data_IF_706123907883
#
_entry.id   IF_706123907883
#
_cell.length_a   1.000
_cell.length_b   1.000
_cell.length_c   1.000
_cell.angle_alpha   90.00
_cell.angle_beta   90.00
_cell.angle_gamma   90.00
#
_symmetry.space_group_name_H-M   'P 1'
#
loop_
_entity.id
_entity.type
_entity.pdbx_description
1 polymer ?
#
# COMPACT_ATOMS: atom_id res chain seq x y z
N UNK A 1 -22.27 19.53 36.81
CA UNK A 1 -21.45 18.85 37.61
C UNK A 1 -20.40 18.39 37.30
N UNK A 2 -19.31 18.98 37.29
CA UNK A 2 -17.90 18.12 37.02
C UNK A 2 -16.67 17.99 38.18
N UNK A 3 -16.65 16.87 38.56
CA UNK A 3 -16.23 16.62 39.70
C UNK A 3 -14.37 16.88 39.58
N UNK A 4 -13.48 17.95 39.59
CA UNK A 4 -12.29 18.34 39.05
C UNK A 4 -11.51 16.93 39.94
N UNK A 5 -10.52 16.43 38.50
CA UNK A 5 -9.63 15.24 38.66
C UNK A 5 -8.96 15.51 39.73
N UNK A 6 -8.99 16.71 40.69
CA UNK A 6 -8.15 16.67 42.04
C UNK A 6 -8.77 16.27 43.33
N UNK A 7 -10.36 16.25 43.17
CA UNK A 7 -11.20 15.31 44.04
C UNK A 7 -11.10 14.25 44.05
N UNK A 8 -11.12 13.32 43.05
CA UNK A 8 -11.09 12.25 42.03
C UNK A 8 -9.92 11.19 42.98
N UNK A 9 -8.53 12.28 42.73
CA UNK A 9 -7.51 11.73 42.98
C UNK A 9 -7.43 11.89 44.98
N UNK A 10 -8.11 12.97 45.65
CA UNK A 10 -8.53 12.96 46.95
C UNK A 10 -8.80 11.73 47.57
N UNK A 11 -9.82 11.37 46.82
CA UNK A 11 -10.97 10.17 46.97
C UNK A 11 -10.64 9.10 47.03
N UNK A 12 -9.13 9.03 46.08
CA UNK A 12 -8.46 7.47 46.09
C UNK A 12 -7.29 7.38 46.75
N UNK A 13 -7.02 8.41 46.90
CA UNK A 13 -6.02 7.91 48.35
C UNK A 13 -6.70 8.28 49.85
N UNK A 14 -7.68 8.85 49.81
CA UNK A 14 -8.11 8.23 51.16
C UNK A 14 -8.76 6.81 51.37
N UNK A 15 -9.57 6.28 50.20
CA UNK A 15 -9.86 5.21 50.01
C UNK A 15 -8.51 4.01 50.28
N UNK A 16 -7.63 4.17 49.56
CA UNK A 16 -6.26 3.63 49.91
C UNK A 16 -5.95 3.47 51.54
N UNK A 17 -5.78 4.56 51.92
CA UNK A 17 -5.54 4.98 53.76
C UNK A 17 -6.51 3.80 54.41
N UNK A 18 -7.47 3.57 54.19
CA UNK A 18 -8.76 2.64 55.15
C UNK A 18 -9.20 1.60 54.89
N UNK A 19 -8.61 0.47 54.32
CA UNK A 19 -8.94 -0.88 53.93
C UNK A 19 -7.82 -1.47 53.65
N UNK A 20 -8.44 -3.05 54.50
CA UNK A 20 -7.13 -4.26 54.57
C UNK A 20 -6.46 -4.38 53.44
N UNK A 21 -5.17 -4.78 53.56
CA UNK A 21 -4.07 -5.31 52.42
C UNK A 21 -4.79 -5.61 51.12
N UNK A 22 -5.61 -6.96 51.21
CA UNK A 22 -5.99 -7.40 50.09
C UNK A 22 -7.02 -6.80 49.55
N UNK A 23 -7.11 -5.73 49.42
CA UNK A 23 -8.47 -4.93 49.11
C UNK A 23 -7.87 -3.72 48.32
N UNK A 24 -6.59 -3.49 48.58
CA UNK A 24 -5.76 -2.45 47.90
C UNK A 24 -5.17 -3.21 46.35
N UNK A 25 -4.76 -4.61 46.96
CA UNK A 25 -3.97 -5.21 46.02
C UNK A 25 -5.23 -5.30 44.37
N UNK A 26 -6.34 -5.45 44.72
CA UNK A 26 -7.58 -5.88 44.04
C UNK A 26 -7.65 -4.75 43.18
N UNK A 27 -7.85 -3.16 43.86
CA UNK A 27 -8.02 -1.89 42.98
C UNK A 27 -6.43 -1.81 42.36
N UNK A 28 -5.28 -2.00 42.85
CA UNK A 28 -3.75 -1.59 41.71
C UNK A 28 -4.37 -2.10 40.85
N UNK A 29 -5.15 -3.88 40.79
CA UNK A 29 -4.69 -4.62 39.78
C UNK A 29 -6.20 -4.52 38.64
N UNK A 30 -7.07 -3.68 39.46
CA UNK A 30 -8.20 -3.15 38.62
C UNK A 30 -7.68 -1.86 37.54
N UNK A 31 -6.89 -0.99 38.53
CA UNK A 31 -6.26 0.27 37.60
C UNK A 31 -5.58 -0.16 36.94
N UNK A 32 -4.38 -1.21 36.88
CA UNK A 32 -3.54 -2.02 35.75
C UNK A 32 -4.28 -2.37 34.59
N UNK A 33 -5.52 -2.99 34.74
CA UNK A 33 -6.46 -3.50 33.53
C UNK A 33 -6.91 -2.37 32.57
N UNK A 34 -7.47 -0.99 33.58
CA UNK A 34 -7.74 -0.29 32.99
C UNK A 34 -6.37 0.62 31.90
N UNK A 35 -5.41 0.65 32.89
CA UNK A 35 -4.46 1.64 31.70
C UNK A 35 -3.79 0.51 30.97
N UNK A 36 -3.82 -0.79 30.64
CA UNK A 36 -3.32 -1.54 29.84
C UNK A 36 -4.12 -1.54 28.55
N UNK A 37 -5.53 -1.13 28.24
CA UNK A 37 -5.53 -0.60 27.19
C UNK A 37 -5.81 0.04 26.42
N UNK A 38 -4.58 0.85 26.71
CA UNK A 38 -4.35 1.96 25.77
C UNK A 38 -3.21 2.01 25.34
N UNK A 39 -2.70 0.62 24.86
CA UNK A 39 -1.77 0.11 23.73
C UNK A 39 -2.61 0.58 21.82
N UNK A 40 -2.14 1.71 21.74
CA UNK A 40 -3.03 2.12 20.36
C UNK A 40 -2.29 1.47 19.26
N UNK A 41 -2.53 0.42 18.95
CA UNK A 41 -2.95 -0.18 17.72
C UNK A 41 -3.67 0.86 16.88
N UNK A 42 -3.58 1.44 16.22
CA UNK A 42 -4.74 2.15 15.66
C UNK A 42 -5.79 1.83 15.09
N UNK A 43 -7.01 1.61 15.31
CA UNK A 43 -8.00 0.59 15.07
C UNK A 43 -7.89 0.81 13.50
N UNK A 44 -8.69 0.18 12.77
CA UNK A 44 -8.84 -0.30 11.27
C UNK A 44 -9.81 1.51 11.34
N UNK A 45 -10.41 1.66 11.64
CA UNK A 45 -11.40 2.94 11.74
C UNK A 45 -10.33 4.37 11.64
N UNK A 46 -9.62 4.36 12.42
CA UNK A 46 -8.37 5.23 12.33
C UNK A 46 -7.89 5.00 10.98
N UNK A 47 -7.37 3.75 10.76
CA UNK A 47 -6.52 3.86 9.37
C UNK A 47 -7.67 4.44 8.30
N UNK A 48 -8.72 4.38 8.15
CA UNK A 48 -9.84 4.51 7.13
C UNK A 48 -9.65 6.20 7.26
N UNK A 49 -9.89 6.62 8.69
CA UNK A 49 -9.81 8.02 8.48
C UNK A 49 -8.72 8.77 8.15
N UNK A 50 -7.76 8.36 8.02
CA UNK A 50 -6.41 8.88 7.78
C UNK A 50 -6.44 8.82 6.21
N UNK A 51 -6.55 7.33 5.64
CA UNK A 51 -6.59 7.73 4.37
C UNK A 51 -7.75 8.75 3.65
N UNK A 52 -8.90 8.79 3.96
CA UNK A 52 -10.11 9.51 4.03
C UNK A 52 -9.31 11.54 4.14
N UNK A 53 -8.13 11.44 5.36
CA UNK A 53 -7.93 12.97 5.37
C UNK A 53 -7.08 13.45 4.47
N UNK A 54 -6.15 12.18 3.91
CA UNK A 54 -4.93 12.55 2.72
C UNK A 54 -5.99 12.45 1.72
N UNK A 55 -6.72 11.82 0.98
CA UNK A 55 -8.21 12.06 0.01
C UNK A 55 -8.50 13.57 0.21
N UNK A 56 -9.08 13.83 1.52
CA UNK A 56 -9.49 15.50 1.42
C UNK A 56 -8.99 16.13 1.29
N UNK A 57 -7.89 16.35 2.03
CA UNK A 57 -6.81 17.72 1.78
C UNK A 57 -5.73 17.42 0.17
N UNK A 58 -5.80 16.44 -0.43
CA UNK A 58 -5.52 16.36 -1.75
C UNK A 58 -6.31 16.93 -2.55
N UNK A 59 -7.53 16.63 -2.57
CA UNK A 59 -8.40 17.39 -3.62
C UNK A 59 -8.99 15.56 -4.73
N UNK A 60 -8.59 14.84 -3.94
CA UNK A 60 -8.96 13.61 -4.95
C UNK A 60 -10.10 13.03 -4.46
N UNK A 61 -10.80 12.56 -5.27
CA UNK A 61 -12.34 11.97 -5.11
C UNK A 61 -12.33 10.76 -5.37
N UNK A 62 -13.15 10.40 -3.57
CA UNK A 62 -13.10 8.91 -3.53
C UNK A 62 -13.83 7.90 -4.19
N UNK A 63 -13.94 6.60 -4.50
CA UNK A 63 -14.58 5.74 -5.78
C UNK A 63 -14.69 4.11 -4.90
N UNK A 64 -15.67 3.95 -4.81
CA UNK A 64 -15.89 2.21 -4.37
C UNK A 64 -16.11 1.47 -5.50
N UNK A 65 -14.71 0.90 -6.17
CA UNK A 65 -15.23 0.12 -7.90
C UNK A 65 -15.67 -1.09 -6.93
N UNK A 66 -17.03 -1.80 -7.57
CA UNK A 66 -17.11 -2.94 -7.90
C UNK A 66 -16.79 -4.02 -9.00
N UNK A 67 -15.69 -5.14 -8.38
CA UNK A 67 -14.96 -6.02 -9.30
C UNK A 67 -16.16 -7.59 -9.29
N UNK A 68 -15.13 -8.41 -10.15
CA UNK A 68 -16.44 -9.75 -9.95
C UNK A 68 -16.06 -10.18 -8.56
N UNK A 69 -15.11 -10.26 -7.78
CA UNK A 69 -14.72 -10.64 -6.86
C UNK A 69 -14.55 -9.91 -5.39
N UNK A 70 -14.06 -8.42 -5.63
CA UNK A 70 -13.88 -7.62 -4.32
C UNK A 70 -14.87 -6.31 -4.62
N UNK A 71 -14.65 -5.24 -3.62
CA UNK A 71 -14.84 -3.90 -3.66
C UNK A 71 -13.78 -3.12 -3.62
N UNK A 72 -13.25 -2.48 -4.22
CA UNK A 72 -12.07 -1.59 -4.59
C UNK A 72 -11.92 -0.50 -3.97
N UNK A 73 -11.23 -0.08 -2.97
CA UNK A 73 -11.20 1.46 -2.28
C UNK A 73 -10.70 1.97 -3.35
N UNK A 74 -10.87 3.12 -4.11
CA UNK A 74 -9.79 3.75 -4.82
C UNK A 74 -10.25 5.56 -4.46
N UNK A 75 -9.42 6.39 -5.45
CA UNK A 75 -9.25 7.84 -5.12
C UNK A 75 -8.93 8.25 -6.44
N UNK A 76 -9.21 9.46 -7.51
CA UNK A 76 -8.95 10.03 -8.22
C UNK A 76 -8.76 11.52 -8.20
N UNK A 77 -7.66 12.25 -9.38
CA UNK A 77 -8.23 13.33 -9.35
C UNK A 77 -7.94 13.29 -11.30
N UNK A 78 -8.64 13.98 -12.02
CA UNK A 78 -9.22 13.89 -13.50
C UNK A 78 -8.81 15.31 -13.66
N UNK A 79 -7.90 15.79 -14.60
CA UNK A 79 -7.90 17.20 -15.56
C UNK A 79 -8.82 17.16 -16.72
N UNK A 80 -8.68 17.66 -17.41
CA UNK A 80 -8.69 17.87 -18.84
C UNK A 80 -8.73 16.52 -19.70
N UNK A 81 -9.39 15.79 -20.24
CA UNK A 81 -9.29 14.50 -21.18
C UNK A 81 -7.64 14.55 -21.33
N UNK A 82 -7.09 13.58 -21.04
CA UNK A 82 -5.98 13.20 -21.25
C UNK A 82 -5.34 11.73 -21.80
N UNK A 83 -5.29 12.01 -23.00
CA UNK A 83 -4.40 10.16 -22.95
C UNK A 83 -4.45 9.13 -22.01
N UNK A 84 -3.20 10.07 -20.99
CA UNK A 84 -2.14 8.83 -20.68
C UNK A 84 -3.18 9.47 -18.91
N UNK A 85 -3.89 8.04 -18.20
CA UNK A 85 -3.85 7.98 -16.80
C UNK A 85 -2.66 7.59 -16.16
N UNK A 86 -2.59 7.87 -15.03
CA UNK A 86 -1.52 7.51 -13.89
C UNK A 86 -1.70 6.97 -12.65
N UNK A 87 -1.85 5.40 -13.05
CA UNK A 87 -2.72 4.71 -11.46
C UNK A 87 -1.26 4.18 -10.46
N UNK A 88 -1.63 4.49 -8.86
CA UNK A 88 -1.19 4.26 -7.89
C UNK A 88 -1.61 2.72 -7.68
N UNK A 89 -0.71 1.77 -7.22
CA UNK A 89 -1.25 0.77 -6.71
C UNK A 89 -0.11 0.55 -4.99
N UNK A 90 -1.74 0.16 -3.86
CA UNK A 90 -1.22 0.40 -2.45
C UNK A 90 -0.70 -0.95 -2.12
N UNK A 91 0.56 -0.96 -1.39
CA UNK A 91 0.95 -2.31 -1.01
C UNK A 91 0.39 -3.28 -0.36
N UNK A 92 0.78 -4.00 0.19
CA UNK A 92 -0.14 -4.92 1.08
C UNK A 92 -0.64 -4.47 2.19
N UNK A 93 -0.21 -3.57 2.90
CA UNK A 93 -0.70 -3.13 4.13
C UNK A 93 -0.25 -3.70 5.21
N UNK A 94 -0.97 -4.19 6.26
CA UNK A 94 -0.50 -4.55 7.55
C UNK A 94 -1.51 -6.25 7.42
N UNK A 95 -0.50 -6.64 6.70
CA UNK A 95 -0.44 -8.19 6.45
C UNK A 95 -0.36 -9.21 7.47
N UNK A 96 0.37 -8.19 8.33
CA UNK A 96 0.74 -9.21 9.77
C UNK A 96 0.76 -7.85 10.74
N UNK A 97 0.87 -8.47 11.74
CA UNK A 97 0.67 -7.78 13.35
C UNK A 97 2.34 -8.14 13.93
N UNK A 98 2.55 -9.66 13.93
CA UNK A 98 3.92 -10.12 14.01
C UNK A 98 4.45 -11.07 13.38
N UNK A 99 5.29 -11.45 13.77
CA UNK A 99 6.44 -12.66 12.27
C UNK A 99 5.17 -13.88 12.52
N UNK A 100 4.26 -14.31 13.71
CA UNK A 100 3.29 -15.21 13.85
C UNK A 100 1.59 -15.20 13.94
N UNK A 101 1.78 -13.76 13.81
CA UNK A 101 0.36 -13.40 13.88
C UNK A 101 -0.36 -12.66 12.71
N UNK A 102 -1.20 -13.17 11.91
CA UNK A 102 -1.44 -12.73 10.64
C UNK A 102 -2.81 -11.63 11.31
N UNK A 103 -2.33 -10.34 10.78
CA UNK A 103 -3.90 -9.32 10.80
C UNK A 103 -5.06 -9.87 10.44
N UNK A 104 -6.06 -9.05 11.34
CA UNK A 104 -7.62 -9.43 10.85
C UNK A 104 -8.23 -8.55 9.82
N UNK A 105 -7.28 -7.35 9.70
CA UNK A 105 -7.27 -6.26 8.57
C UNK A 105 -6.24 -5.76 8.18
N UNK A 106 -6.14 -6.15 6.75
CA UNK A 106 -5.26 -5.41 5.93
C UNK A 106 -4.84 -4.04 5.74
N UNK A 107 -5.54 -3.45 5.93
CA UNK A 107 -5.73 -1.81 5.56
C UNK A 107 -4.27 -1.25 6.02
N UNK A 108 -3.44 -0.62 5.63
CA UNK A 108 -2.26 0.23 5.81
C UNK A 108 -2.31 1.25 7.20
N UNK A 109 -1.26 1.20 7.97
CA UNK A 109 -1.23 2.26 9.18
C UNK A 109 -0.92 3.36 8.34
N UNK A 110 0.15 3.40 7.50
CA UNK A 110 0.38 4.93 6.38
C UNK A 110 0.52 4.02 4.77
N UNK A 111 -0.71 4.68 4.21
CA UNK A 111 -1.25 4.28 2.48
C UNK A 111 0.21 4.84 2.11
N UNK A 112 1.01 4.22 1.71
CA UNK A 112 2.45 5.56 0.83
C UNK A 112 2.17 5.37 -0.50
N UNK A 113 1.51 4.24 -1.23
CA UNK A 113 0.93 5.28 -2.64
C UNK A 113 -0.20 5.70 -2.84
N UNK A 114 -1.27 5.50 -2.15
CA UNK A 114 -2.18 7.21 -1.70
C UNK A 114 -1.42 8.48 -1.86
N UNK A 115 -0.11 8.29 -0.38
CA UNK A 115 0.33 9.99 -0.75
C UNK A 115 1.34 10.16 -1.59
N UNK A 116 1.48 9.08 -2.12
CA UNK A 116 2.52 9.61 -3.76
C UNK A 116 1.29 9.77 -4.53
N UNK A 117 0.51 9.41 -4.99
CA UNK A 117 -0.56 10.20 -5.88
C UNK A 117 -1.61 10.96 -5.61
N UNK A 118 -1.40 11.65 -4.27
CA UNK A 118 -1.46 13.11 -3.73
C UNK A 118 -0.29 14.13 -4.10
N UNK A 119 0.76 13.62 -3.44
CA UNK A 119 1.40 14.46 -4.19
C UNK A 119 2.03 14.68 -5.70
N UNK A 120 1.73 13.74 -6.79
CA UNK A 120 1.63 13.75 -8.04
C UNK A 120 0.33 14.81 -8.47
N UNK A 121 -0.99 15.13 -8.08
CA UNK A 121 -2.19 14.95 -8.36
C UNK A 121 -1.89 16.21 -7.99
N UNK A 122 -1.31 17.16 -7.11
CA UNK A 122 -1.24 18.55 -6.38
C UNK A 122 -0.11 18.97 -6.88
N UNK A 123 1.41 18.36 -7.63
CA UNK A 123 2.50 18.92 -8.11
C UNK A 123 2.14 19.07 -9.77
N UNK A 124 1.59 18.03 -9.79
CA UNK A 124 0.75 18.38 -12.22
C UNK A 124 -0.50 18.23 -12.30
N UNK A 125 -1.41 19.45 -11.53
CA UNK A 125 -2.32 19.46 -11.99
C UNK A 125 -3.25 19.70 -13.06
N UNK A 126 -2.53 19.12 -14.78
CA UNK A 126 -2.62 18.20 -15.65
C UNK A 126 -3.05 16.97 -15.65
N UNK A 127 -2.04 16.54 -14.75
CA UNK A 127 -1.94 14.72 -15.05
C UNK A 127 -3.53 14.45 -14.14
N UNK A 128 -4.20 13.35 -15.32
CA UNK A 128 -5.09 12.55 -14.53
C UNK A 128 -4.14 11.48 -13.46
N UNK A 129 -4.79 11.31 -12.66
CA UNK A 129 -3.97 10.02 -11.32
C UNK A 129 -4.81 9.80 -10.55
N UNK A 130 -4.84 8.16 -10.23
CA UNK A 130 -5.73 7.54 -9.71
C UNK A 130 -5.52 6.75 -8.84
N UNK A 131 -5.62 6.14 -7.31
CA UNK A 131 -5.13 5.49 -6.49
C UNK A 131 -5.92 3.58 -6.43
N UNK A 132 -5.59 3.39 -6.08
CA UNK A 132 -6.21 1.90 -5.83
C UNK A 132 -6.14 0.93 -4.79
N UNK A 133 -6.47 0.76 -3.68
CA UNK A 133 -6.42 0.11 -2.72
C UNK A 133 -6.21 -1.29 -3.36
N UNK A 134 -5.35 -2.32 -2.48
CA UNK A 134 -5.66 -3.60 -2.72
C UNK A 134 -6.87 -4.18 -1.85
N UNK A 135 -7.40 -5.62 -2.38
CA UNK A 135 -8.33 -6.04 -1.94
C UNK A 135 -8.83 -6.27 -0.20
N UNK A 136 -9.91 -6.27 0.30
CA UNK A 136 -10.29 -6.11 1.53
C UNK A 136 -9.01 -4.50 2.12
N UNK A 137 -8.67 -4.15 1.57
CA UNK A 137 -8.16 -2.87 2.89
C UNK A 137 -8.81 -1.44 2.69
N UNK A 138 -9.29 -0.38 3.67
CA UNK A 138 -10.40 0.23 3.85
C UNK A 138 -12.25 -0.11 3.47
N UNK A 139 -11.99 -1.35 3.96
CA UNK A 139 -13.28 -1.85 4.44
C UNK A 139 -13.77 -2.17 5.42
N UNK A 140 -15.45 -1.19 5.59
CA UNK A 140 -15.53 -1.80 7.06
C UNK A 140 -15.50 -3.33 7.40
N UNK A 141 -15.23 -3.72 8.67
CA UNK A 141 -14.98 -5.51 9.22
C UNK A 141 -16.40 -6.31 8.18
N UNK A 142 -17.17 -5.82 7.86
CA UNK A 142 -18.29 -6.96 7.76
C UNK A 142 -18.97 -6.14 5.81
N UNK A 143 -18.06 -5.57 5.38
CA UNK A 143 -18.75 -5.07 3.66
C UNK A 143 -18.30 -5.80 3.04
N UNK A 144 -17.32 -6.66 2.65
CA UNK A 144 -17.46 -7.59 1.36
C UNK A 144 -16.94 -9.32 1.91
N UNK A 145 -18.17 -9.86 1.58
CA UNK A 145 -17.88 -11.55 1.93
C UNK A 145 -17.42 -12.55 1.34
N UNK A 146 -16.14 -11.42 0.07
CA UNK A 146 -14.88 -12.43 -0.32
C UNK A 146 -14.02 -12.08 0.31
N UNK A 147 -13.86 -11.12 1.20
CA UNK A 147 -12.45 -10.36 2.76
C UNK A 147 -12.27 -11.61 3.32
N UNK A 148 -11.58 -12.90 3.03
CA UNK A 148 -10.85 -13.80 3.36
C UNK A 148 -9.10 -13.23 3.67
N UNK A 149 -8.81 -14.21 4.94
CA UNK A 149 -7.09 -13.39 5.22
C UNK A 149 -6.27 -14.16 4.37
N UNK A 150 -6.50 -15.38 3.28
CA UNK A 150 -5.75 -15.86 2.36
C UNK A 150 -5.11 -14.55 1.37
N UNK A 151 -6.48 -13.64 0.96
CA UNK A 151 -5.95 -12.48 0.29
C UNK A 151 -4.85 -11.39 0.51
N UNK A 152 -4.91 -11.55 1.77
CA UNK A 152 -3.65 -10.36 2.29
C UNK A 152 -2.48 -11.36 3.05
N UNK A 153 -2.34 -12.92 2.73
CA UNK A 153 -1.63 -13.36 3.27
C UNK A 153 -0.88 -14.55 1.83
N UNK A 154 -0.96 -15.83 1.82
CA UNK A 154 -0.80 -16.67 0.62
C UNK A 154 -1.25 -16.55 -0.81
N UNK A 155 -2.26 -15.99 -1.07
CA UNK A 155 -2.85 -15.80 -2.21
C UNK A 155 -2.95 -14.05 -2.46
N UNK A 156 -1.82 -12.88 -1.75
CA UNK A 156 -2.42 -11.92 -2.42
C UNK A 156 -1.57 -11.12 -3.25
N UNK A 157 -1.39 -12.64 -4.22
CA UNK A 157 -1.17 -11.95 -5.61
C UNK A 157 -1.59 -12.75 -6.41
N UNK A 158 -3.03 -13.24 -6.38
CA UNK A 158 -3.85 -14.68 -6.81
C UNK A 158 -4.34 -13.97 -7.83
N UNK A 159 -4.72 -14.73 -9.40
CA UNK A 159 -5.37 -14.14 -10.51
C UNK A 159 -6.59 -13.26 -10.01
N UNK A 160 -7.56 -13.82 -9.32
CA UNK A 160 -8.85 -12.87 -8.73
C UNK A 160 -8.07 -11.37 -8.10
N UNK A 161 -7.18 -11.32 -7.85
CA UNK A 161 -6.78 -10.00 -7.24
C UNK A 161 -6.24 -9.12 -8.20
N UNK A 162 -5.40 -10.18 -9.30
CA UNK A 162 -5.17 -9.18 -10.87
C UNK A 162 -5.94 -8.97 -11.93
N UNK A 163 -7.17 -9.51 -11.94
CA UNK A 163 -8.35 -9.14 -12.91
C UNK A 163 -9.34 -8.57 -11.97
N UNK A 164 -9.74 -8.23 -10.34
CA UNK A 164 -9.96 -6.67 -10.02
C UNK A 164 -9.29 -5.90 -10.47
N UNK A 165 -8.14 -6.27 -10.13
CA UNK A 165 -7.63 -4.50 -10.21
C UNK A 165 -7.32 -4.19 -11.45
N UNK A 166 -7.72 -4.91 -12.98
CA UNK A 166 -7.58 -4.64 -14.02
C UNK A 166 -8.85 -3.90 -14.35
N UNK A 167 -10.21 -4.56 -13.91
CA UNK A 167 -11.53 -4.09 -14.17
C UNK A 167 -11.74 -3.02 -13.53
N UNK A 168 -10.80 -2.52 -12.20
CA UNK A 168 -10.64 -0.99 -11.36
C UNK A 168 -10.10 0.01 -12.71
N UNK A 169 -8.78 -0.59 -13.12
CA UNK A 169 -8.16 -0.04 -14.20
C UNK A 169 -9.30 0.92 -15.31
N UNK A 170 -9.62 -0.45 -15.82
CA UNK A 170 -10.73 -0.11 -17.18
C UNK A 170 -11.69 0.90 -16.42
N UNK A 171 -12.35 1.18 -15.36
CA UNK A 171 -13.62 1.73 -14.79
C UNK A 171 -13.19 3.05 -14.75
N UNK A 172 -11.46 3.40 -14.13
CA UNK A 172 -11.01 4.87 -14.46
C UNK A 172 -10.71 5.25 -15.13
N UNK A 173 -10.15 4.33 -16.28
CA UNK A 173 -9.66 4.79 -17.82
C UNK A 173 -11.01 5.56 -18.42
N UNK A 174 -12.04 3.99 -18.10
CA UNK A 174 -13.25 5.00 -19.04
C UNK A 174 -13.64 6.25 -18.11
N UNK A 175 -13.35 6.79 -17.15
CA UNK A 175 -14.01 7.98 -16.58
C UNK A 175 -12.98 8.93 -16.79
N UNK A 176 -11.72 8.83 -17.20
CA UNK A 176 -11.25 9.59 -17.57
C UNK A 176 -10.78 10.12 -18.86
N UNK A 177 -11.45 9.14 -19.36
CA UNK A 177 -11.23 8.95 -20.96
C UNK A 177 -9.68 8.78 -21.34
N UNK A 178 -8.92 8.01 -20.74
CA UNK A 178 -7.54 7.94 -21.04
C UNK A 178 -7.86 6.58 -22.03
N UNK A 179 -7.24 6.67 -22.87
CA UNK A 179 -6.61 5.73 -23.89
C UNK A 179 -4.91 4.36 -23.17
N UNK A 180 -4.69 5.22 -22.53
CA UNK A 180 -3.11 4.64 -22.00
C UNK A 180 -2.83 4.47 -20.77
N UNK A 181 -2.35 4.01 -20.00
CA UNK A 181 -2.60 3.78 -18.60
C UNK A 181 -0.77 3.84 -18.33
N UNK A 182 -0.36 4.50 -17.13
CA UNK A 182 1.02 4.25 -16.78
C UNK A 182 0.90 4.12 -14.97
N UNK A 183 1.23 2.43 -14.27
CA UNK A 183 1.42 1.38 -13.47
C UNK A 183 2.09 2.12 -12.58
N UNK A 184 2.19 2.04 -11.38
CA UNK A 184 2.94 2.56 -10.32
C UNK A 184 2.55 1.91 -8.94
N UNK A 185 3.51 0.93 -8.72
CA UNK A 185 3.03 0.29 -7.67
C UNK A 185 4.00 -0.07 -6.69
N UNK A 186 3.35 0.25 -5.33
CA UNK A 186 4.56 0.34 -3.89
C UNK A 186 4.71 -1.19 -3.43
N UNK A 187 5.72 -1.66 -2.80
CA UNK A 187 5.78 -2.79 -2.05
C UNK A 187 5.41 -4.14 -2.83
N UNK A 188 4.30 -5.00 -2.45
CA UNK A 188 3.49 -5.80 -3.24
C UNK A 188 2.73 -5.24 -4.42
N UNK A 189 1.93 -3.93 -3.81
CA UNK A 189 1.33 -3.08 -5.49
C UNK A 189 2.55 -3.45 -6.33
N UNK A 190 3.61 -3.23 -6.30
CA UNK A 190 4.21 -3.52 -7.74
C UNK A 190 4.37 -4.72 -8.19
N UNK A 191 4.13 -5.56 -7.35
CA UNK A 191 3.83 -7.07 -7.98
C UNK A 191 2.23 -7.38 -8.72
N UNK A 192 1.67 -6.43 -7.61
CA UNK A 192 -0.25 -6.10 -8.56
C UNK A 192 0.36 -5.76 -10.33
N UNK A 193 0.90 -4.69 -10.23
CA UNK A 193 1.46 -3.82 -11.22
C UNK A 193 1.76 -4.63 -12.61
N UNK A 194 3.12 -5.07 -11.90
CA UNK A 194 3.49 -6.18 -13.02
C UNK A 194 2.47 -7.22 -13.46
N UNK A 195 1.50 -7.80 -13.10
CA UNK A 195 1.14 -9.08 -13.18
C UNK A 195 -0.15 -8.50 -14.04
N UNK A 196 -0.84 -7.32 -13.58
CA UNK A 196 -1.45 -6.30 -14.30
C UNK A 196 -1.22 -5.74 -15.61
N UNK A 197 0.11 -5.90 -15.65
CA UNK A 197 0.29 -4.93 -17.21
C UNK A 197 0.36 -5.70 -18.16
N UNK A 198 0.69 -7.47 -17.69
CA UNK A 198 0.84 -8.43 -18.91
C UNK A 198 -0.65 -9.15 -19.58
N UNK A 199 -1.69 -8.60 -18.68
CA UNK A 199 -3.04 -8.78 -19.36
C UNK A 199 -3.51 -7.61 -20.12
N UNK A 200 -2.81 -6.81 -20.26
CA UNK A 200 -2.82 -5.53 -21.38
C UNK A 200 -2.14 -5.23 -22.46
N UNK A 201 -2.60 -3.92 -23.27
CA UNK A 201 -2.19 -3.40 -24.41
C UNK A 201 -2.05 -2.54 -24.34
N UNK A 202 -2.40 -1.78 -23.39
CA UNK A 202 -2.56 -0.08 -23.26
C UNK A 202 -1.56 -0.08 -22.11
N UNK A 203 -0.72 -0.32 -21.76
CA UNK A 203 -0.04 0.05 -20.61
C UNK A 203 1.19 0.82 -21.08
N UNK A 204 1.55 2.19 -21.07
CA UNK A 204 2.81 2.95 -21.22
C UNK A 204 3.84 2.87 -20.74
N UNK A 205 3.86 2.50 -19.25
CA UNK A 205 4.97 2.39 -18.79
C UNK A 205 4.66 1.59 -17.01
N UNK A 206 5.99 1.48 -16.40
CA UNK A 206 5.97 0.61 -15.40
C UNK A 206 6.63 0.83 -14.48
N UNK A 207 6.34 1.51 -13.38
CA UNK A 207 6.87 2.40 -12.24
C UNK A 207 6.88 1.20 -10.82
N UNK A 208 8.08 1.11 -9.77
CA UNK A 208 7.67 0.19 -8.93
C UNK A 208 9.06 0.82 -7.53
N UNK A 209 8.35 0.56 -6.81
CA UNK A 209 8.64 1.69 -5.63
C UNK A 209 8.69 -0.03 -3.79
N UNK A 210 10.30 0.31 -4.14
CA UNK A 210 10.48 -0.84 -3.24
C UNK A 210 10.09 -2.38 -3.90
N UNK A 211 9.89 -2.81 -4.58
CA UNK A 211 8.70 -3.88 -5.69
C UNK A 211 8.99 -4.84 -4.99
N UNK A 212 8.50 -5.54 -4.82
CA UNK A 212 8.46 -7.20 -4.67
C UNK A 212 7.67 -8.04 -5.78
N UNK A 213 9.08 -8.16 -6.79
CA UNK A 213 9.63 -8.52 -8.09
C UNK A 213 9.68 -9.98 -8.10
N UNK A 214 9.82 -10.30 -7.00
CA UNK A 214 9.66 -11.99 -6.96
C UNK A 214 9.63 -12.34 -5.14
N UNK A 215 8.41 -12.70 -5.10
CA UNK A 215 8.09 -13.41 -4.17
C UNK A 215 8.60 -14.45 -3.42
N UNK A 216 9.07 -15.51 -4.32
CA UNK A 216 9.99 -16.51 -3.76
C UNK A 216 11.31 -15.80 -3.57
N UNK A 217 12.28 -15.26 -4.01
CA UNK A 217 13.28 -14.41 -3.69
C UNK A 217 12.87 -13.81 -2.02
N UNK A 218 11.98 -13.16 -2.14
CA UNK A 218 11.97 -12.49 -0.73
C UNK A 218 11.98 -13.18 -0.13
N UNK A 219 10.63 -14.47 0.34
CA UNK A 219 10.23 -14.87 1.01
C UNK A 219 11.38 -16.10 1.40
N UNK A 220 12.12 -16.82 0.41
CA UNK A 220 13.52 -16.77 1.20
C UNK A 220 14.84 -16.16 1.82
N UNK A 221 14.90 -15.15 1.34
CA UNK A 221 15.61 -13.98 1.99
C UNK A 221 15.33 -13.70 3.68
N UNK A 222 13.95 -14.07 4.03
CA UNK A 222 13.17 -13.57 5.37
C UNK A 222 13.16 -14.85 5.70
N UNK A 223 13.35 -16.17 5.39
CA UNK A 223 13.21 -17.33 5.85
C UNK A 223 11.35 -17.47 5.96
N UNK A 224 10.67 -17.29 5.43
CA UNK A 224 9.21 -17.33 5.65
C UNK A 224 8.52 -18.42 4.14
N UNK A 225 7.52 -18.56 5.09
CA UNK A 225 6.76 -19.69 3.81
C UNK A 225 6.41 -19.30 2.65
N UNK A 226 6.35 -19.94 1.49
CA UNK A 226 5.92 -19.60 0.29
C UNK A 226 4.45 -19.30 0.14
N UNK A 227 4.19 -18.28 -0.97
CA UNK A 227 3.06 -17.47 -1.40
C UNK A 227 2.36 -18.45 -2.52
N UNK A 228 1.54 -19.50 -1.98
CA UNK A 228 1.65 -20.91 -2.76
C UNK A 228 0.43 -20.54 -3.86
N UNK A 229 -0.30 -19.75 -3.80
CA UNK A 229 -1.89 -19.16 -3.92
C UNK A 229 -1.52 -17.77 -4.48
N UNK A 230 -0.10 -17.09 -5.12
CA UNK A 230 0.42 -16.53 -5.76
C UNK A 230 0.90 -16.45 -7.12
N UNK A 231 0.51 -15.91 -7.81
CA UNK A 231 1.58 -15.38 -9.32
C UNK A 231 2.59 -15.05 -9.02
N UNK A 232 3.95 -15.46 -9.39
CA UNK A 232 5.09 -14.22 -9.20
C UNK A 232 5.53 -13.51 -10.36
N UNK A 233 5.89 -12.23 -10.20
CA UNK A 233 5.93 -11.47 -10.97
C UNK A 233 7.26 -11.56 -12.10
N UNK A 234 8.26 -12.10 -11.66
CA UNK A 234 9.58 -12.09 -12.30
C UNK A 234 8.97 -13.47 -13.40
N UNK A 235 8.21 -14.68 -13.29
CA UNK A 235 7.94 -15.43 -13.73
C UNK A 235 7.11 -15.26 -15.68
N UNK A 236 6.91 -13.45 -15.13
CA UNK A 236 6.07 -12.94 -16.24
C UNK A 236 7.14 -11.90 -17.26
N UNK A 237 8.01 -11.69 -16.40
CA UNK A 237 8.88 -10.45 -16.38
C UNK A 237 9.68 -10.54 -18.12
N UNK A 238 10.07 -11.17 -18.89
CA UNK A 238 10.19 -10.98 -20.38
C UNK A 238 8.94 -10.87 -21.27
N UNK A 239 7.71 -11.16 -20.86
CA UNK A 239 6.38 -10.59 -21.21
C UNK A 239 6.61 -8.75 -21.93
N UNK A 240 7.16 -8.18 -20.41
CA UNK A 240 7.18 -6.60 -20.46
C UNK A 240 7.99 -6.07 -20.90
N UNK A 241 8.95 -6.74 -21.84
CA UNK A 241 10.76 -6.53 -22.07
C UNK A 241 10.47 -5.09 -23.11
N UNK A 242 9.28 -4.67 -23.15
CA UNK A 242 9.42 -3.94 -24.40
C UNK A 242 8.62 -2.58 -24.04
N UNK A 243 7.71 -2.25 -22.61
CA UNK A 243 7.37 -1.30 -22.03
C UNK A 243 8.58 -0.68 -20.61
N UNK A 244 8.55 0.45 -21.22
CA UNK A 244 9.63 1.33 -20.34
C UNK A 244 9.28 0.76 -19.10
N UNK A 245 10.22 0.95 -18.28
CA UNK A 245 10.35 0.30 -16.74
C UNK A 245 10.86 1.22 -15.64
N UNK A 246 11.06 2.05 -14.95
CA UNK A 246 11.69 2.35 -13.29
C UNK A 246 11.31 1.64 -12.58
N UNK A 247 12.27 1.34 -11.73
CA UNK A 247 12.48 0.49 -10.66
C UNK A 247 13.45 1.22 -9.48
N UNK A 248 12.59 2.15 -8.46
CA UNK A 248 13.19 2.29 -7.33
C UNK A 248 13.51 1.86 -6.05
N UNK A 249 14.44 1.14 -5.59
CA UNK A 249 15.23 0.79 -4.28
C UNK A 249 15.76 1.76 -3.20
N UNK A 250 14.63 1.40 -2.23
CA UNK A 250 16.00 2.41 -0.71
C UNK A 250 16.81 1.72 -0.73
N UNK A 251 17.92 2.36 -0.22
CA UNK A 251 19.24 1.68 0.27
C UNK A 251 19.35 1.29 1.38
N UNK A 252 17.97 1.73 2.12
CA UNK A 252 18.29 1.14 3.60
C UNK A 252 17.11 -0.05 3.61
N UNK A 253 16.12 -0.49 2.70
CA UNK A 253 15.48 -0.91 2.50
C UNK A 253 15.93 -2.52 3.14
N UNK A 254 15.45 -2.67 4.29
CA UNK A 254 15.40 -4.28 5.02
C UNK A 254 14.52 -5.45 4.36
N UNK A 255 13.06 -4.88 4.31
CA UNK A 255 11.91 -5.50 3.38
C UNK A 255 12.19 -6.82 2.23
N UNK A 256 12.58 -5.52 0.85
CA UNK A 256 12.91 -6.02 0.28
C UNK A 256 13.87 -5.63 -0.69
N UNK A 257 15.06 -7.12 -0.72
CA UNK A 257 16.25 -6.48 -1.05
C UNK A 257 16.64 -6.09 -2.57
N UNK A 258 17.40 -5.10 -2.63
CA UNK A 258 17.87 -4.89 -4.07
C UNK A 258 18.03 -5.65 -5.29
N UNK A 259 18.53 -6.96 -4.69
CA UNK A 259 18.89 -7.95 -5.88
C UNK A 259 17.54 -8.55 -6.40
N UNK A 260 16.44 -8.22 -5.81
CA UNK A 260 15.36 -8.93 -6.67
C UNK A 260 14.99 -7.99 -7.93
N UNK A 261 15.50 -6.51 -7.46
CA UNK A 261 15.17 -5.97 -8.78
C UNK A 261 16.31 -6.18 -9.99
N UNK A 262 17.21 -5.97 -9.03
CA UNK A 262 18.59 -6.97 -10.53
C UNK A 262 18.42 -8.16 -11.20
N UNK A 263 17.43 -9.12 -9.98
CA UNK A 263 17.63 -10.51 -11.12
C UNK A 263 16.15 -10.14 -11.95
N UNK A 264 15.37 -9.64 -11.34
CA UNK A 264 13.72 -9.12 -12.31
C UNK A 264 14.50 -8.48 -13.61
N UNK A 265 14.78 -7.77 -13.49
CA UNK A 265 15.30 -6.71 -14.86
C UNK A 265 16.34 -7.53 -15.68
N UNK A 266 17.55 -8.24 -15.27
CA UNK A 266 18.61 -9.12 -15.98
C UNK A 266 17.75 -10.38 -16.57
N UNK A 267 16.19 -10.83 -15.94
CA UNK A 267 15.57 -11.64 -16.84
C UNK A 267 15.15 -11.26 -18.39
N UNK A 268 14.41 -9.92 -18.05
CA UNK A 268 13.76 -8.90 -19.19
C UNK A 268 15.23 -8.97 -20.48
N UNK A 269 16.48 -8.77 -19.99
CA UNK A 269 17.41 -9.27 -21.27
C UNK A 269 17.28 -7.76 -22.28
N UNK A 270 16.43 -7.10 -21.97
CA UNK A 270 15.97 -5.45 -22.56
C UNK A 270 16.91 -4.45 -21.53
N UNK A 271 16.89 -3.56 -22.42
CA UNK A 271 17.50 -1.60 -22.09
C UNK A 271 15.75 -0.84 -21.66
N UNK A 272 15.17 -1.82 -21.56
CA UNK A 272 13.89 -0.63 -21.28
C UNK A 272 13.54 -0.84 -19.90
N UNK A 273 14.30 -1.62 -18.91
CA UNK A 273 13.89 -1.32 -17.58
C UNK A 273 15.15 -0.79 -16.56
N UNK A 274 15.17 0.26 -16.22
CA UNK A 274 16.30 0.44 -15.15
C UNK A 274 16.28 0.51 -14.06
N UNK A 275 17.20 0.75 -12.77
CA UNK A 275 16.62 0.51 -11.22
C UNK A 275 17.66 2.22 -11.12
N UNK A 276 16.52 2.61 -9.96
CA UNK A 276 17.28 3.64 -9.34
C UNK A 276 17.46 3.94 -7.45
N UNK A 277 18.50 3.83 -7.27
CA UNK A 277 18.77 3.56 -6.13
C UNK A 277 18.53 5.04 -5.24
N UNK A 278 17.66 4.94 -4.10
CA UNK A 278 17.53 6.23 -3.27
C UNK A 278 17.75 5.99 -2.01
N UNK A 279 19.25 6.83 -1.88
CA UNK A 279 20.26 6.69 -0.72
C UNK A 279 19.16 7.24 0.78
N UNK A 280 18.22 7.48 0.98
CA UNK A 280 17.75 8.09 2.19
C UNK A 280 16.19 7.57 2.12
N UNK A 281 16.23 6.27 1.46
CA UNK A 281 14.77 5.81 1.29
C UNK A 281 15.58 4.35 2.00
N UNK A 282 14.07 3.84 2.97
CA UNK A 282 14.03 2.65 3.28
C UNK A 282 12.76 2.09 2.76
N UNK A 283 12.33 0.81 3.47
CA UNK A 283 10.95 0.40 2.79
C UNK A 283 9.77 1.31 2.56
N UNK A 284 9.49 2.22 3.60
CA UNK A 284 8.49 3.11 3.75
C UNK A 284 8.93 4.58 3.90
N UNK A 285 10.09 4.63 4.75
CA UNK A 285 10.07 6.03 4.92
C UNK A 285 11.00 6.30 4.01
N UNK A 286 11.06 8.27 3.40
CA UNK A 286 12.04 8.58 2.86
C UNK A 286 11.14 8.94 1.02
N UNK A 287 10.19 8.13 0.94
CA UNK A 287 9.88 8.20 -0.60
C UNK A 287 8.72 9.53 -1.01
N UNK A 288 8.30 9.73 0.57
CA UNK A 288 7.13 11.10 0.72
C UNK A 288 8.18 12.19 0.27
N UNK A 289 9.40 12.36 0.67
CA UNK A 289 10.56 13.50 0.48
C UNK A 289 10.67 13.70 -0.45
N UNK A 290 11.00 12.34 -1.19
CA UNK A 290 11.74 11.84 -2.65
C UNK A 290 10.94 12.02 -3.93
N UNK A 291 9.97 11.59 -3.62
CA UNK A 291 8.45 11.52 -4.61
C UNK A 291 8.33 12.95 -5.61
N UNK A 292 8.45 14.47 -5.52
CA UNK A 292 8.07 15.73 -6.14
C UNK A 292 9.07 15.41 -7.02
N UNK A 293 10.82 15.28 -6.61
CA UNK A 293 12.03 14.76 -7.62
C UNK A 293 11.70 14.18 -8.50
N UNK A 294 10.60 12.43 -8.46
CA UNK A 294 10.62 11.80 -9.67
C UNK A 294 9.60 12.01 -10.42
N UNK A 295 8.33 12.74 -9.66
CA UNK A 295 7.40 12.84 -10.38
C UNK A 295 7.78 14.17 -11.49
N UNK A 296 8.27 15.45 -11.18
CA UNK A 296 8.84 16.15 -12.51
C UNK A 296 10.17 16.05 -13.31
N UNK A 297 10.79 14.71 -13.55
CA UNK A 297 11.37 13.81 -14.10
C UNK A 297 10.98 12.44 -14.40
N UNK A 298 10.17 12.25 -14.41
CA UNK A 298 9.39 10.52 -14.09
C UNK A 298 9.39 10.51 -16.42
N UNK A 299 8.94 11.29 -16.92
CA UNK A 299 9.30 10.87 -18.12
C UNK A 299 10.47 11.14 -19.09
N UNK A 300 11.33 11.49 -18.59
CA UNK A 300 12.56 11.60 -18.86
C UNK A 300 13.20 9.84 -18.26
N UNK A 301 12.99 9.81 -17.86
CA UNK A 301 13.26 8.53 -17.35
C UNK A 301 12.65 7.12 -17.98
N UNK A 302 11.43 7.19 -17.81
CA UNK A 302 10.41 6.39 -19.05
C UNK A 302 11.05 6.22 -20.67
N UNK A 303 11.96 5.79 -20.79
CA UNK A 303 12.47 5.76 -22.06
C UNK A 303 13.52 4.40 -22.37
N UNK A 304 12.91 3.19 -23.08
CA UNK A 304 13.78 2.35 -24.11
C UNK A 304 15.42 3.17 -24.53
N UNK A 305 16.69 2.84 -23.74
CA UNK A 305 17.51 3.32 -24.70
C UNK A 305 17.97 2.79 -26.21
N UNK A 306 17.82 3.03 -26.70
CA UNK A 306 18.01 3.18 -28.52
C UNK A 306 19.54 2.69 -28.29
N UNK A 307 20.37 1.55 -28.78
CA UNK A 307 21.13 1.16 -29.35
C UNK A 307 21.25 0.56 -30.55
#
# INVERSE_FOLDING_TARGET
MVGTLEQLVVMIFYYLKTKKPFFKWFFVVLLFIFFGACGSSRSVENRIIHADSIIVSSQLTPLSIKTPYFALQTAYNFSEPMSLLTVYIEGDGRSWVSRNQLSSNPTPINPLALHLAAIHAQQQASASVAWIARPCQYQPTKGDINCESKYWSSHRFDEKVIESTNVAIDQLMQKSGATNVRLIGFSGGAAVAILAAVERDDVESIVSIAGNLDHRQVNEFHGVTPLRGSLNPKDVATQLASIPQVHFVGASDKVIPSVVVDDFIKVQANNCAQKVVVINAGHIDGWIDYWPTVVNGLDDRLSCSKY
#
